data_IF_046059199953
#
_entry.id   IF_046059199953
#
_cell.length_a   1.000
_cell.length_b   1.000
_cell.length_c   1.000
_cell.angle_alpha   90.00
_cell.angle_beta   90.00
_cell.angle_gamma   90.00
#
_symmetry.space_group_name_H-M   'P 1'
#
loop_
_entity.id
_entity.type
_entity.pdbx_description
1 polymer ?
#
# COMPACT_ATOMS: atom_id res chain seq x y z
N UNK A 1 17.69 13.99 9.26
CA UNK A 1 16.23 14.03 9.63
C UNK A 1 15.54 13.58 9.26
N UNK A 2 14.31 12.60 9.98
CA UNK A 2 13.18 11.94 9.17
C UNK A 2 12.49 12.71 8.02
N UNK A 3 11.69 12.12 6.78
CA UNK A 3 11.31 12.50 6.36
C UNK A 3 10.18 11.73 5.49
N UNK A 4 8.54 11.92 5.14
CA UNK A 4 8.01 10.97 4.86
C UNK A 4 7.85 11.27 3.46
N UNK A 5 7.80 10.77 2.86
CA UNK A 5 6.93 10.39 1.21
C UNK A 5 5.64 9.95 1.28
N UNK A 6 5.03 10.15 0.85
CA UNK A 6 3.45 9.63 0.87
C UNK A 6 2.57 9.80 -0.02
N UNK A 7 1.60 8.94 -0.31
CA UNK A 7 0.72 9.24 -1.71
C UNK A 7 -0.62 8.23 -2.15
N UNK A 8 -1.41 8.14 -2.71
CA UNK A 8 -2.32 8.04 -2.97
C UNK A 8 -2.55 7.58 -4.70
N UNK A 9 -2.96 6.58 -4.78
CA UNK A 9 -3.71 6.12 -6.14
C UNK A 9 -5.03 6.32 -6.58
N UNK A 10 -5.34 7.88 -7.31
CA UNK A 10 -6.99 7.55 -7.83
C UNK A 10 -7.52 6.71 -8.65
N UNK A 11 -8.71 6.70 -8.36
CA UNK A 11 -9.86 5.19 -9.10
C UNK A 11 -9.43 5.04 -10.36
N UNK A 12 -9.72 4.16 -10.80
CA UNK A 12 -9.89 3.85 -12.44
C UNK A 12 -10.60 4.77 -12.90
N UNK A 13 -10.35 5.40 -14.22
CA UNK A 13 -9.27 5.07 -14.89
C UNK A 13 -7.68 5.37 -15.10
N UNK A 14 -7.93 6.98 -14.19
CA UNK A 14 -6.78 7.55 -13.79
C UNK A 14 -5.80 6.91 -13.40
N UNK A 15 -5.74 6.02 -12.38
CA UNK A 15 -4.64 5.46 -11.49
C UNK A 15 -3.38 6.50 -11.23
N UNK A 16 -3.94 7.91 -11.61
CA UNK A 16 -2.96 8.83 -11.20
C UNK A 16 -2.78 8.73 -9.89
N UNK A 17 -1.58 8.40 -9.98
CA UNK A 17 -0.41 8.56 -8.52
C UNK A 17 -0.43 10.66 -7.93
N UNK A 18 -0.76 10.25 -6.56
CA UNK A 18 -0.17 11.63 -5.83
C UNK A 18 0.65 11.22 -4.84
N UNK A 19 1.38 12.41 -5.32
CA UNK A 19 2.72 12.01 -3.85
C UNK A 19 2.87 13.56 -3.59
N UNK A 20 3.68 13.65 -2.18
CA UNK A 20 3.70 14.80 -1.45
C UNK A 20 5.34 14.21 -0.62
N UNK A 21 6.57 14.79 -0.46
CA UNK A 21 7.08 14.60 0.68
C UNK A 21 6.97 15.70 1.73
N UNK A 22 6.89 15.17 3.23
CA UNK A 22 6.01 15.85 4.11
C UNK A 22 7.20 16.07 4.91
N UNK A 23 7.08 17.32 5.48
CA UNK A 23 8.15 17.83 6.51
C UNK A 23 7.23 17.90 8.14
N UNK A 24 8.09 17.96 8.91
CA UNK A 24 7.38 18.31 10.26
C UNK A 24 6.05 19.29 10.19
N UNK A 25 5.67 19.06 10.70
CA UNK A 25 4.10 20.15 10.78
C UNK A 25 3.37 20.11 9.64
N UNK A 26 3.58 18.98 8.78
CA UNK A 26 3.04 19.01 7.22
C UNK A 26 1.67 18.12 7.48
N UNK A 27 0.57 18.54 6.90
CA UNK A 27 -0.48 17.51 6.88
C UNK A 27 -0.70 16.82 5.71
N UNK A 28 -1.44 15.86 5.46
CA UNK A 28 -1.97 14.99 4.30
C UNK A 28 -3.29 14.07 4.46
N UNK A 29 -3.85 14.34 3.76
CA UNK A 29 -5.02 13.36 3.83
C UNK A 29 -5.40 12.39 2.58
N UNK A 30 -5.70 11.05 3.05
CA UNK A 30 -6.34 9.80 2.20
C UNK A 30 -7.54 9.80 1.95
N UNK A 31 -7.90 9.94 0.91
CA UNK A 31 -9.61 9.69 0.75
C UNK A 31 -9.30 8.56 1.10
N UNK A 32 -10.98 7.89 1.48
CA UNK A 32 -11.52 6.74 1.89
C UNK A 32 -11.34 5.70 0.88
N UNK A 33 -11.10 4.44 1.23
CA UNK A 33 -10.86 3.41 -0.05
C UNK A 33 -10.03 3.46 -0.91
N UNK A 34 -9.18 4.36 -0.97
CA UNK A 34 -8.00 4.71 -1.82
C UNK A 34 -6.58 3.68 -1.39
N UNK A 35 -6.11 2.69 -2.12
CA UNK A 35 -4.82 2.53 -1.98
C UNK A 35 -4.02 4.02 -1.85
N UNK A 36 -3.15 3.80 -0.73
CA UNK A 36 -1.65 4.69 -0.58
C UNK A 36 -1.05 4.21 -0.05
N UNK A 37 0.25 4.44 0.13
CA UNK A 37 1.59 4.42 0.70
C UNK A 37 1.90 5.75 1.38
N UNK A 38 3.18 5.20 2.27
CA UNK A 38 4.14 6.06 2.74
C UNK A 38 5.77 5.30 2.67
N UNK A 39 6.52 5.89 2.62
CA UNK A 39 8.19 5.82 2.68
C UNK A 39 8.82 6.51 3.73
N UNK A 40 9.68 5.98 4.65
CA UNK A 40 10.96 7.13 4.82
C UNK A 40 11.89 7.14 3.65
N UNK A 41 12.00 8.52 3.18
CA UNK A 41 13.27 8.75 2.47
C UNK A 41 13.99 9.78 3.18
N UNK A 42 14.49 9.77 4.05
CA UNK A 42 15.25 10.70 5.15
C UNK A 42 16.44 9.34 5.51
N UNK A 43 17.64 10.24 5.98
CA UNK A 43 18.55 9.40 6.73
C UNK A 43 17.90 9.55 8.31
N UNK A 44 17.21 9.89 8.60
CA UNK A 44 17.04 9.34 10.26
C UNK A 44 15.52 9.10 10.12
N UNK A 45 15.11 8.08 11.89
CA UNK A 45 13.65 7.85 12.20
C UNK A 45 12.40 9.39 11.81
N UNK A 46 11.29 8.98 11.21
CA UNK A 46 10.27 9.50 10.92
C UNK A 46 9.02 9.01 11.43
N UNK A 47 8.34 10.28 12.33
CA UNK A 47 7.02 9.45 13.34
C UNK A 47 6.09 10.04 12.26
N UNK A 48 5.02 9.41 12.18
CA UNK A 48 3.61 10.49 12.01
C UNK A 48 2.42 9.96 12.52
N UNK A 49 1.64 10.83 13.43
CA UNK A 49 0.30 10.41 13.82
C UNK A 49 -0.38 10.62 12.69
N UNK A 50 -1.66 9.44 13.13
CA UNK A 50 -2.65 9.47 11.55
C UNK A 50 -3.87 9.41 12.47
N UNK A 51 -5.27 10.06 11.82
CA UNK A 51 -6.54 9.72 12.49
C UNK A 51 -7.33 9.22 11.30
N UNK A 52 -8.36 8.53 11.91
CA UNK A 52 -9.33 7.77 11.64
C UNK A 52 -10.42 8.58 11.80
N UNK A 53 -11.78 8.45 10.44
CA UNK A 53 -12.83 9.14 10.82
C UNK A 53 -13.97 7.88 11.54
N UNK A 54 -13.10 6.66 11.89
CA UNK A 54 -13.84 5.73 12.06
C UNK A 54 -13.33 4.98 13.20
N UNK A 55 -14.32 4.74 14.11
CA UNK A 55 -14.05 3.90 15.41
C UNK A 55 -13.38 2.46 14.99
N UNK A 56 -13.43 1.86 14.41
CA UNK A 56 -13.12 0.96 13.40
C UNK A 56 -13.17 0.91 11.48
N UNK A 57 -11.67 1.15 11.68
CA UNK A 57 -11.53 1.94 10.24
C UNK A 57 -11.11 0.53 9.31
N UNK A 58 -10.55 -0.63 9.65
CA UNK A 58 -9.98 -1.74 9.28
C UNK A 58 -8.67 -1.32 8.47
N UNK A 59 -7.57 -2.65 8.21
CA UNK A 59 -6.99 -2.16 7.09
C UNK A 59 -6.68 -3.49 6.17
N UNK A 60 -6.21 -2.87 5.10
CA UNK A 60 -5.96 -3.86 4.25
C UNK A 60 -4.86 -3.39 3.38
N UNK A 61 -3.95 -4.93 3.89
CA UNK A 61 -2.24 -4.37 3.90
C UNK A 61 -2.21 -5.29 1.94
N UNK A 62 -2.39 -4.72 0.88
CA UNK A 62 -2.09 -5.55 -0.30
C UNK A 62 -1.19 -6.09 -0.81
N UNK A 63 -0.39 -6.21 0.02
CA UNK A 63 0.38 -7.49 -0.82
C UNK A 63 0.18 -8.73 -0.14
N UNK A 64 -0.27 -8.50 1.32
CA UNK A 64 -0.55 -9.70 2.59
C UNK A 64 -1.86 -10.07 2.08
N UNK A 65 -2.89 -9.32 1.54
CA UNK A 65 -4.16 -9.60 1.10
C UNK A 65 -4.41 -10.37 0.15
N UNK A 66 -3.57 -10.14 -1.41
CA UNK A 66 -3.23 -10.46 -2.29
C UNK A 66 -2.54 -11.68 -2.19
N UNK A 67 -1.15 -12.13 -1.54
CA UNK A 67 -0.38 -13.19 -1.51
C UNK A 67 -0.05 -13.99 -0.18
N UNK A 68 -0.94 -13.39 0.99
CA UNK A 68 -0.74 -13.93 1.87
C UNK A 68 -2.19 -14.44 2.21
N UNK A 69 -3.31 -14.46 2.56
CA UNK A 69 -4.68 -14.94 2.31
C UNK A 69 -5.14 -15.97 2.88
N UNK A 70 -5.39 -16.31 3.56
CA UNK A 70 -5.64 -17.84 3.77
C UNK A 70 -7.48 -18.28 3.82
N UNK A 71 -7.31 -19.53 2.65
CA UNK A 71 -6.54 -20.19 1.88
C UNK A 71 -5.72 -19.20 1.33
N UNK A 72 -4.91 -19.33 0.46
CA UNK A 72 -4.09 -18.89 -0.90
C UNK A 72 -5.33 -18.68 -1.74
N UNK A 73 -5.13 -17.74 -2.44
CA UNK A 73 -5.79 -17.41 -3.91
C UNK A 73 -4.89 -18.37 -4.65
N UNK A 74 -5.51 -18.73 -5.83
CA UNK A 74 -5.29 -19.66 -7.01
C UNK A 74 -4.30 -18.53 -7.64
N UNK A 75 -3.32 -19.68 -7.60
CA UNK A 75 -1.66 -18.71 -8.49
C UNK A 75 -2.22 -18.96 -9.60
N UNK A 76 -2.86 -20.12 -10.42
CA UNK A 76 -3.55 -19.31 -12.10
C UNK A 76 -3.92 -18.25 -12.00
N UNK A 77 -5.12 -18.18 -10.84
CA UNK A 77 -5.43 -16.95 -11.18
C UNK A 77 -4.58 -15.33 -10.85
N UNK A 78 -3.83 -15.17 -10.10
CA UNK A 78 -2.60 -14.46 -9.78
C UNK A 78 -1.94 -14.26 -11.23
N UNK A 79 -1.30 -15.66 -11.63
CA UNK A 79 -0.60 -15.33 -13.07
C UNK A 79 -1.30 -14.84 -13.79
N UNK A 80 -2.60 -14.94 -14.23
CA UNK A 80 -2.85 -14.33 -15.22
C UNK A 80 -3.80 -12.69 -14.89
N UNK A 81 -3.52 -12.24 -13.67
CA UNK A 81 -4.24 -10.93 -13.37
C UNK A 81 -3.09 -10.22 -12.98
N UNK A 82 -1.79 -10.43 -13.38
CA UNK A 82 -0.40 -9.93 -12.91
C UNK A 82 0.04 -10.04 -14.20
N UNK A 83 -0.26 -10.86 -14.95
CA UNK A 83 0.50 -11.07 -16.27
C UNK A 83 1.73 -11.96 -15.88
N UNK A 84 2.22 -12.47 -15.23
CA UNK A 84 3.41 -13.14 -14.59
C UNK A 84 3.44 -14.62 -14.64
N UNK A 85 4.65 -15.97 -14.77
CA UNK A 85 4.53 -17.05 -14.40
C UNK A 85 3.68 -17.96 -12.99
N UNK A 86 3.36 -18.59 -13.01
CA UNK A 86 3.08 -19.61 -11.44
C UNK A 86 4.42 -19.12 -10.91
N UNK A 87 5.66 -19.60 -11.32
CA UNK A 87 6.73 -19.36 -10.25
C UNK A 87 6.84 -17.85 -9.63
N UNK A 88 6.85 -16.86 -10.22
CA UNK A 88 7.09 -15.74 -9.69
C UNK A 88 5.29 -15.39 -8.54
N UNK A 89 4.58 -16.08 -8.49
CA UNK A 89 3.31 -15.89 -7.56
C UNK A 89 3.61 -17.04 -6.45
N UNK A 90 4.13 -18.44 -6.32
CA UNK A 90 4.42 -18.80 -5.30
C UNK A 90 5.61 -18.31 -5.21
N UNK A 91 6.77 -17.70 -5.60
CA UNK A 91 7.55 -16.82 -4.45
C UNK A 91 7.04 -15.21 -3.97
N UNK A 92 6.07 -14.90 -4.28
CA UNK A 92 5.51 -14.00 -3.55
C UNK A 92 4.97 -14.88 -2.28
N UNK A 93 4.36 -15.23 -2.46
CA UNK A 93 3.04 -16.07 -1.53
C UNK A 93 3.99 -17.25 -0.37
N UNK A 94 5.08 -16.83 -0.89
CA UNK A 94 6.47 -17.51 0.10
C UNK A 94 6.87 -16.52 1.17
N UNK A 95 6.81 -15.28 0.71
CA UNK A 95 6.87 -14.32 1.59
C UNK A 95 5.61 -13.72 2.50
N UNK A 96 4.65 -14.29 2.15
CA UNK A 96 3.65 -14.13 2.98
C UNK A 96 3.23 -14.70 3.74
#
# INVERSE_FOLDING_TARGET
MGTLEVGFIMSNPENRHITKVLKKGDMFVFPIGLIHCQRNVGHGNAVAIGRLSSQNPGVITIANAAFGSKPDISDDLLAKAFQVVKRVVGRLQAKF
#
